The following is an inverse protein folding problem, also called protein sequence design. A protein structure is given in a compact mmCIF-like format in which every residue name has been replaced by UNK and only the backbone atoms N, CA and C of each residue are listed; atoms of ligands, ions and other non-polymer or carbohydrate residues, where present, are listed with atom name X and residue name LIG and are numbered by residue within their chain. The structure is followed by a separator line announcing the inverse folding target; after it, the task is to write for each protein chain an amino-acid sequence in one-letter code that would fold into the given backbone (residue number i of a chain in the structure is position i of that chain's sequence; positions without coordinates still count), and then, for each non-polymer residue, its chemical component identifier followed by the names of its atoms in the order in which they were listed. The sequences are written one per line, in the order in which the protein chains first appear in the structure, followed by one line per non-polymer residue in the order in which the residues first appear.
data_IF_060306357472
#
_entry.id   IF_060306357472
#
_cell.length_a   1.000
_cell.length_b   1.000
_cell.length_c   1.000
_cell.angle_alpha   90.00
_cell.angle_beta   90.00
_cell.angle_gamma   90.00
#
_symmetry.space_group_name_H-M   'P 1'
#
loop_
_entity.id
_entity.type
_entity.pdbx_description
1 polymer ?
#
# COMPACT_ATOMS: atom_id res chain seq x y z
N UNK A 1 -7.66 3.95 -2.05
CA UNK A 1 -6.34 4.68 -2.21
C UNK A 1 -5.53 3.03 -1.90
N UNK A 2 -5.29 2.40 -1.03
CA UNK A 2 -4.54 0.97 -0.55
C UNK A 2 -4.72 -0.02 -1.57
N UNK A 3 -6.24 0.04 -2.19
CA UNK A 3 -6.54 -1.47 -2.69
C UNK A 3 -6.08 -1.58 -4.11
N UNK A 4 -6.29 -0.61 -4.48
CA UNK A 4 -6.09 0.37 -6.25
C UNK A 4 -4.45 -0.18 -6.49
N UNK A 5 -3.93 0.37 -5.32
CA UNK A 5 -1.83 0.33 -5.50
C UNK A 5 -1.83 -1.07 -4.88
N UNK A 6 -2.35 -1.89 -4.30
CA UNK A 6 -1.99 -3.43 -4.54
C UNK A 6 -2.24 -4.27 -5.65
N UNK A 7 -3.94 -3.76 -6.06
CA UNK A 7 -3.73 -4.50 -7.34
C UNK A 7 -2.63 -3.77 -8.63
N UNK A 8 -2.42 -2.45 -9.07
CA UNK A 8 -1.54 -2.03 -9.86
C UNK A 8 -0.41 -2.54 -9.55
N UNK A 9 -0.02 -2.44 -8.63
CA UNK A 9 1.50 -3.24 -8.15
C UNK A 9 1.52 -4.83 -8.29
N UNK A 10 0.34 -5.46 -8.33
CA UNK A 10 0.27 -7.20 -8.98
C UNK A 10 0.58 -7.50 -10.48
N UNK A 11 -0.17 -6.30 -11.40
CA UNK A 11 -0.74 -6.07 -12.61
C UNK A 11 0.54 -5.80 -13.20
N UNK A 12 1.44 -4.77 -12.78
CA UNK A 12 3.06 -4.54 -12.63
C UNK A 12 4.09 -5.69 -13.06
N UNK A 13 3.88 -6.50 -12.05
CA UNK A 13 4.98 -7.32 -12.11
C UNK A 13 4.11 -8.41 -13.30
N UNK A 14 2.92 -8.76 -13.57
CA UNK A 14 2.54 -9.74 -14.63
C UNK A 14 2.92 -9.04 -15.91
N UNK A 15 2.68 -8.08 -16.26
CA UNK A 15 3.25 -7.49 -17.12
C UNK A 15 5.23 -7.45 -17.11
N UNK A 16 5.35 -7.47 -16.62
CA UNK A 16 6.91 -7.51 -16.08
C UNK A 16 7.43 -8.82 -16.65
N UNK A 17 6.57 -10.01 -16.58
CA UNK A 17 6.57 -11.66 -16.65
C UNK A 17 7.09 -11.83 -15.21
N UNK A 18 7.13 -10.97 -14.03
CA UNK A 18 7.84 -11.90 -12.78
C UNK A 18 6.91 -11.90 -11.99
N UNK A 19 7.17 -13.41 -11.73
CA UNK A 19 5.89 -14.22 -10.91
C UNK A 19 6.37 -13.67 -9.29
N UNK A 20 5.04 -13.14 -8.40
CA UNK A 20 5.59 -12.32 -7.39
C UNK A 20 6.03 -13.41 -6.37
N UNK A 21 6.00 -14.53 -6.26
CA UNK A 21 6.61 -15.63 -5.66
C UNK A 21 8.15 -16.06 -6.06
N UNK A 22 8.77 -15.48 -7.31
CA UNK A 22 10.08 -15.22 -7.71
C UNK A 22 10.66 -14.12 -6.16
N UNK A 23 10.25 -13.18 -6.08
CA UNK A 23 10.52 -12.02 -5.11
C UNK A 23 10.37 -12.49 -3.82
N UNK A 24 9.78 -13.10 -3.15
CA UNK A 24 9.76 -13.41 -2.13
C UNK A 24 10.65 -13.87 -1.54
N UNK A 25 11.49 -13.49 -0.21
CA UNK A 25 12.27 -13.19 0.41
C UNK A 25 14.23 -12.88 -0.11
N UNK A 26 13.45 -12.17 -1.70
CA UNK A 26 14.53 -11.55 -1.92
C UNK A 26 15.13 -9.86 -1.19
N UNK A 27 16.10 -9.48 -1.72
CA UNK A 27 16.99 -8.13 -0.70
C UNK A 27 15.70 -7.16 -1.94
N UNK A 28 14.49 -7.22 -2.36
CA UNK A 28 13.99 -6.21 -3.16
C UNK A 28 13.05 -5.20 -2.48
N UNK A 29 13.60 -3.96 -2.41
CA UNK A 29 12.79 -2.83 -2.16
C UNK A 29 11.16 -2.19 -2.70
N UNK A 30 10.39 -1.96 -1.81
CA UNK A 30 9.32 -0.95 -2.23
C UNK A 30 9.33 0.29 -1.79
N UNK A 31 9.02 1.52 -2.70
CA UNK A 31 8.86 2.95 -2.59
C UNK A 31 7.95 3.33 -3.63
N UNK A 32 7.13 4.22 -2.77
CA UNK A 32 5.83 4.54 -2.86
C UNK A 32 5.76 6.29 -2.95
N UNK A 33 5.56 6.87 -3.74
CA UNK A 33 5.46 8.31 -4.01
C UNK A 33 3.40 8.44 -3.54
N UNK A 34 3.50 9.08 -2.40
CA UNK A 34 1.81 9.68 -2.20
C UNK A 34 2.38 11.22 -1.90
N UNK A 35 1.55 11.89 -2.79
CA UNK A 35 1.03 13.26 -2.58
C UNK A 35 -0.18 13.32 -1.93
N UNK A 36 -0.40 13.94 -1.18
CA UNK A 36 -1.78 14.18 0.11
C UNK A 36 -2.94 13.39 -0.64
N UNK A 37 -3.70 12.41 0.38
CA UNK A 37 -4.68 11.73 0.19
C UNK A 37 -5.81 12.66 0.65
N UNK A 38 -6.48 13.32 -0.32
CA UNK A 38 -8.35 13.87 -0.16
C UNK A 38 -8.40 12.84 1.02
N UNK A 39 -8.59 11.60 1.02
CA UNK A 39 -9.23 10.77 1.57
C UNK A 39 -8.89 10.68 2.97
N UNK A 40 -7.79 10.95 3.75
CA UNK A 40 -6.82 11.48 4.54
C UNK A 40 -8.25 12.88 5.24
N UNK A 41 -8.06 13.55 4.55
CA UNK A 41 -9.11 15.04 4.70
C UNK A 41 -10.65 14.80 4.72
N UNK A 42 -11.15 13.77 3.96
CA UNK A 42 -12.38 13.43 3.94
C UNK A 42 -12.40 12.82 5.32
N UNK A 43 -11.92 11.50 6.00
CA UNK A 43 -11.53 10.96 6.96
C UNK A 43 -11.65 11.72 8.33
N UNK A 44 -11.11 12.95 8.14
CA UNK A 44 -11.25 14.13 9.19
C UNK A 44 -12.52 14.93 9.92
N UNK A 45 -13.03 14.41 8.84
CA UNK A 45 -14.61 15.09 8.94
C UNK A 45 -15.78 14.05 9.41
N UNK A 46 -15.53 12.88 9.41
CA UNK A 46 -15.65 12.07 9.93
C UNK A 46 -15.65 11.34 11.33
N UNK A 47 -16.31 11.21 12.12
CA UNK A 47 -17.16 10.76 13.52
C UNK A 47 -15.55 10.85 14.61
N UNK A 48 -16.00 10.10 15.68
CA UNK A 48 -14.99 9.90 16.94
C UNK A 48 -14.78 9.22 17.03
N UNK A 49 -15.45 8.03 16.21
CA UNK A 49 -15.07 6.14 16.18
C UNK A 49 -14.63 5.81 15.66
N UNK A 50 -13.39 6.18 14.91
CA UNK A 50 -12.60 5.87 13.51
C UNK A 50 -11.11 5.42 14.01
N UNK A 51 -10.66 6.04 14.87
CA UNK A 51 -9.51 6.57 15.93
C UNK A 51 -8.40 5.39 15.48
N UNK A 52 -9.05 3.88 15.98
CA UNK A 52 -7.80 2.96 15.84
C UNK A 52 -7.07 2.86 14.81
N UNK A 53 -8.22 2.50 13.55
CA UNK A 53 -7.99 2.20 11.79
C UNK A 53 -7.39 3.32 10.94
N UNK A 54 -7.24 4.66 11.80
CA UNK A 54 -6.99 5.83 10.95
C UNK A 54 -5.40 5.87 10.80
N UNK A 55 -4.77 5.59 11.59
CA UNK A 55 -3.21 5.35 11.65
C UNK A 55 -2.90 4.33 10.96
N UNK A 56 -3.17 3.18 10.44
CA UNK A 56 -2.61 2.23 9.63
C UNK A 56 -3.44 2.41 8.06
N UNK A 57 -4.68 2.91 7.93
CA UNK A 57 -5.07 3.12 6.87
C UNK A 57 -4.73 4.50 6.30
N UNK A 58 -4.01 5.38 6.09
CA UNK A 58 -3.43 6.42 5.95
C UNK A 58 -2.34 6.88 5.96
N UNK A 59 -1.91 6.42 6.91
CA UNK A 59 -0.07 6.92 6.83
C UNK A 59 0.84 6.39 5.45
N UNK A 60 1.27 7.11 4.72
CA UNK A 60 2.31 6.76 3.33
C UNK A 60 3.21 5.85 3.85
N UNK A 61 3.80 5.91 4.87
CA UNK A 61 4.48 4.61 5.08
C UNK A 61 4.15 3.08 4.89
N UNK A 62 2.97 3.14 5.54
CA UNK A 62 1.93 1.83 5.50
C UNK A 62 1.67 1.44 4.22
N UNK A 63 1.54 2.14 3.10
CA UNK A 63 1.09 1.58 1.68
C UNK A 63 2.46 1.11 1.05
N UNK A 64 3.53 1.35 0.81
CA UNK A 64 4.78 0.66 0.52
C UNK A 64 5.08 -0.60 1.56
N UNK A 65 4.78 -0.90 3.28
CA UNK A 65 4.83 -1.82 3.40
C UNK A 65 3.82 -3.05 3.63
N UNK A 66 2.44 -2.53 3.50
CA UNK A 66 1.54 -3.48 2.63
C UNK A 66 1.69 -4.44 1.44
N UNK A 67 2.07 -3.79 0.62
CA UNK A 67 3.02 -4.26 -0.71
C UNK A 67 4.42 -5.08 -0.01
N UNK A 68 5.22 -4.91 0.54
CA UNK A 68 6.35 -5.67 1.02
C UNK A 68 5.49 -6.69 1.54
N UNK A 69 4.89 -6.87 2.39
CA UNK A 69 4.33 -7.70 3.41
C UNK A 69 3.23 -8.52 2.56
N UNK A 70 2.58 -8.78 1.32
CA UNK A 70 1.31 -9.01 0.44
C UNK A 70 2.67 -10.16 -0.55
N UNK A 71 3.88 -9.49 -1.16
CA UNK A 71 4.96 -10.07 -1.81
C UNK A 71 6.08 -10.64 -1.45
N UNK A 72 6.03 -10.70 0.18
CA UNK A 72 7.20 -11.38 1.31
C UNK A 72 8.60 -10.40 1.19
N UNK A 73 8.76 -9.62 1.07
CA UNK A 73 9.76 -8.81 0.48
C UNK A 73 10.15 -8.10 1.93
#
# INVERSE_FOLDING_TARGET
QQRLLLETSWEALEHAGIPPAALHGTRTGVYTGLSTSDYAAHLGRAAEDVEAHRLTGVAPSVASGRISYVLGL
#
